data_IF_481750567026
#
_entry.id   IF_481750567026
#
_cell.length_a   1.000
_cell.length_b   1.000
_cell.length_c   1.000
_cell.angle_alpha   90.00
_cell.angle_beta   90.00
_cell.angle_gamma   90.00
#
_symmetry.space_group_name_H-M   'P 1'
#
loop_
_entity.id
_entity.type
_entity.pdbx_description
1 polymer ?
#
# COMPACT_ATOMS: atom_id res chain seq x y z
N UNK A 1 18.01 -15.74 3.94
CA UNK A 1 16.71 -14.78 4.57
C UNK A 1 16.10 -14.04 2.99
N UNK A 2 15.13 -14.21 3.14
CA UNK A 2 14.87 -13.55 1.43
C UNK A 2 13.58 -12.41 2.50
N UNK A 3 13.94 -11.50 1.14
CA UNK A 3 13.24 -10.09 1.77
C UNK A 3 12.57 -9.97 0.60
N UNK A 4 11.27 -9.97 0.81
CA UNK A 4 9.79 -9.79 0.05
C UNK A 4 9.35 -8.31 0.50
N UNK A 5 9.61 -6.94 -0.58
CA UNK A 5 8.66 -6.04 -0.03
C UNK A 5 7.22 -6.15 -0.73
N UNK A 6 6.46 -5.19 0.00
CA UNK A 6 5.45 -5.13 -0.52
C UNK A 6 4.49 -4.09 -0.24
N UNK A 7 3.43 -4.10 -0.96
CA UNK A 7 2.33 -2.91 -1.21
C UNK A 7 0.95 -3.24 -0.66
N UNK A 8 0.07 -2.26 -0.42
CA UNK A 8 -1.13 -2.48 0.06
C UNK A 8 -2.09 -1.87 -1.26
N UNK A 9 -3.30 -2.25 -2.18
CA UNK A 9 -3.94 -1.38 -3.25
C UNK A 9 -5.28 -1.14 -2.50
N UNK A 10 -5.47 -0.17 -2.66
CA UNK A 10 -7.48 -0.05 -2.77
C UNK A 10 -7.37 1.30 -3.73
N UNK A 11 -8.44 0.75 -4.34
CA UNK A 11 -8.97 1.90 -5.10
C UNK A 11 -7.71 2.71 -6.58
N UNK A 12 -7.36 1.77 -6.50
CA UNK A 12 -5.94 2.02 -7.50
C UNK A 12 -4.88 2.70 -7.35
N UNK A 13 -4.72 2.76 -5.64
CA UNK A 13 -3.48 3.50 -4.90
C UNK A 13 -3.12 2.79 -4.24
N UNK A 14 -1.40 2.79 -3.58
CA UNK A 14 -0.89 2.51 -2.84
C UNK A 14 -0.91 3.05 -1.58
N UNK A 15 -1.51 1.97 -0.30
CA UNK A 15 -2.06 2.15 0.97
C UNK A 15 -1.31 1.45 1.81
N UNK A 16 -1.75 1.77 3.11
CA UNK A 16 -1.58 1.23 4.37
C UNK A 16 -3.05 1.64 5.26
N UNK A 17 -3.09 0.20 5.73
CA UNK A 17 -4.74 0.57 7.06
C UNK A 17 -3.55 0.36 8.55
N UNK A 18 -4.12 1.27 9.05
CA UNK A 18 -3.59 0.92 10.74
C UNK A 18 -4.73 -0.73 11.09
N UNK A 19 -3.54 -1.57 11.50
CA UNK A 19 -3.99 -2.74 11.80
C UNK A 19 -5.01 -2.91 11.15
N UNK A 20 -5.50 -2.63 9.93
CA UNK A 20 -6.19 -3.81 8.91
C UNK A 20 -7.61 -2.87 9.13
N UNK A 21 -7.76 -2.03 9.86
CA UNK A 21 -8.54 -0.90 9.84
C UNK A 21 -9.31 -0.21 8.77
N UNK A 22 -10.30 -0.59 7.79
CA UNK A 22 -10.29 -0.04 6.88
C UNK A 22 -11.18 2.08 6.60
N UNK A 23 -11.27 1.98 7.91
CA UNK A 23 -11.17 3.74 8.21
C UNK A 23 -10.54 4.08 8.43
N UNK A 24 -8.74 3.30 8.74
CA UNK A 24 -7.87 4.28 8.88
C UNK A 24 -6.76 4.12 8.14
N UNK A 25 -6.95 4.60 7.23
CA UNK A 25 -6.20 4.42 5.77
C UNK A 25 -5.63 5.63 5.67
N UNK A 26 -4.13 5.38 5.02
CA UNK A 26 -2.99 5.96 4.94
C UNK A 26 -3.20 6.20 3.45
N UNK A 27 -3.32 7.30 2.18
CA UNK A 27 -2.60 6.86 0.84
C UNK A 27 -1.13 7.51 0.77
N UNK A 28 -0.47 6.33 0.68
CA UNK A 28 1.19 6.80 -0.18
C UNK A 28 1.63 7.04 -1.83
N UNK A 29 1.03 6.82 -2.36
CA UNK A 29 1.36 7.27 -3.75
C UNK A 29 -0.12 6.60 -4.42
N UNK A 30 -0.51 7.44 -5.61
CA UNK A 30 -1.29 7.16 -6.42
C UNK A 30 -1.09 6.30 -7.56
N UNK A 31 -0.10 5.69 -8.03
CA UNK A 31 0.32 5.07 -8.72
C UNK A 31 1.19 3.74 -8.38
N UNK A 32 0.38 2.93 -8.14
CA UNK A 32 1.46 1.74 -7.55
C UNK A 32 2.35 1.03 -8.61
N UNK A 33 1.94 0.95 -9.53
CA UNK A 33 3.53 0.73 -10.39
C UNK A 33 4.36 1.34 -10.24
N UNK A 34 4.74 2.50 -10.15
CA UNK A 34 6.02 3.06 -9.97
C UNK A 34 5.95 3.13 -8.17
N UNK A 35 5.41 2.67 -7.04
CA UNK A 35 5.52 2.78 -5.89
C UNK A 35 6.52 0.82 -5.91
N UNK A 36 5.83 0.21 -6.92
CA UNK A 36 6.65 -1.14 -7.19
C UNK A 36 8.24 -1.21 -7.54
N UNK A 37 8.37 -0.22 -8.27
CA UNK A 37 9.82 0.20 -9.64
C UNK A 37 10.79 0.53 -8.23
#
# INVERSE_FOLDING_TARGET
MLLIPAIDLKDGQCVRLQQGDMNRVTTFNADPVEQAL
#
